data_IF_135065807790
#
_entry.id   IF_135065807790
#
_cell.length_a   1.000
_cell.length_b   1.000
_cell.length_c   1.000
_cell.angle_alpha   90.00
_cell.angle_beta   90.00
_cell.angle_gamma   90.00
#
_symmetry.space_group_name_H-M   'P 1'
#
loop_
_entity.id
_entity.type
_entity.pdbx_description
1 polymer ?
#
# COMPACT_ATOMS: atom_id res chain seq x y z
N UNK A 1 0.11 -22.96 11.48
CA UNK A 1 -0.72 -22.74 12.40
C UNK A 1 -2.01 -22.66 10.75
N UNK A 2 -3.38 -22.91 10.41
CA UNK A 2 -3.67 -22.55 8.85
C UNK A 2 -4.38 -21.58 9.30
N UNK A 3 -4.25 -20.67 7.72
CA UNK A 3 -5.43 -19.80 7.48
C UNK A 3 -6.66 -19.50 8.28
N UNK A 4 -6.93 -17.97 8.78
CA UNK A 4 -8.30 -18.48 9.29
C UNK A 4 -9.40 -17.99 8.03
N UNK A 5 -9.22 -17.76 6.94
CA UNK A 5 -10.68 -17.29 6.18
C UNK A 5 -10.75 -19.22 5.29
N UNK A 6 -9.95 -19.52 5.15
CA UNK A 6 -10.24 -20.57 3.77
C UNK A 6 -9.37 -22.22 4.63
N UNK A 7 -8.83 -21.55 5.79
CA UNK A 7 -8.74 -23.17 6.81
C UNK A 7 -7.81 -24.41 6.04
N UNK A 8 -7.43 -23.97 5.30
CA UNK A 8 -7.15 -24.96 3.75
C UNK A 8 -5.68 -25.18 3.91
N UNK A 9 -4.97 -23.88 3.90
CA UNK A 9 -3.34 -23.60 3.59
C UNK A 9 -3.07 -22.93 4.92
N UNK A 10 -1.31 -23.62 5.12
CA UNK A 10 -1.20 -22.53 6.08
C UNK A 10 -0.93 -20.82 6.16
N UNK A 11 -1.18 -20.03 7.26
CA UNK A 11 -1.14 -19.24 7.38
C UNK A 11 0.45 -18.99 7.19
N UNK A 12 0.42 -18.12 6.59
CA UNK A 12 2.05 -16.97 6.14
C UNK A 12 1.93 -15.47 6.12
N UNK A 13 1.07 -14.75 6.18
CA UNK A 13 0.98 -13.51 5.75
C UNK A 13 0.32 -13.37 7.27
N UNK A 14 0.85 -12.49 7.82
CA UNK A 14 0.11 -11.31 9.32
C UNK A 14 -0.31 -10.37 9.05
N UNK A 15 -1.60 -10.10 8.93
CA UNK A 15 -2.33 -8.58 8.94
C UNK A 15 -2.20 -8.12 10.23
N UNK A 16 -2.12 -6.42 10.44
CA UNK A 16 -2.26 -5.85 11.59
C UNK A 16 -3.07 -4.57 11.10
N UNK A 17 -4.27 -4.34 11.44
CA UNK A 17 -5.05 -3.28 11.20
C UNK A 17 -5.36 -2.11 12.74
N UNK A 18 -5.57 -1.26 12.55
CA UNK A 18 -5.40 -0.56 14.00
C UNK A 18 -6.62 0.79 13.52
N UNK A 19 -7.80 0.32 14.24
CA UNK A 19 -8.42 0.94 14.04
C UNK A 19 -9.13 2.02 15.47
N UNK A 20 -8.98 2.98 15.59
CA UNK A 20 -9.36 3.92 16.95
C UNK A 20 -8.51 3.38 18.64
N UNK A 21 -7.25 2.61 17.77
CA UNK A 21 -6.19 2.74 19.18
C UNK A 21 -6.90 1.04 19.27
N UNK A 22 -7.75 0.37 18.45
CA UNK A 22 -8.20 -1.05 18.86
C UNK A 22 -6.91 -1.79 17.49
N UNK A 23 -6.76 -2.77 18.03
CA UNK A 23 -5.66 -3.49 17.20
C UNK A 23 -6.43 -5.12 16.74
N UNK A 24 -6.82 -4.82 15.71
CA UNK A 24 -6.94 -5.96 15.41
C UNK A 24 -5.90 -7.06 14.15
N UNK A 25 -5.41 -8.38 14.54
CA UNK A 25 -4.86 -9.22 14.18
C UNK A 25 -5.52 -10.21 13.30
N UNK A 26 -4.97 -10.73 12.23
CA UNK A 26 -5.14 -12.17 11.46
C UNK A 26 -4.16 -13.15 10.22
N UNK A 27 -4.41 -13.67 10.69
CA UNK A 27 -3.15 -14.78 9.83
C UNK A 27 -3.69 -15.50 8.88
N UNK A 28 -3.55 -14.93 7.90
CA UNK A 28 -4.05 -15.85 6.18
C UNK A 28 -3.12 -16.78 5.39
N UNK A 29 -3.68 -16.90 4.56
CA UNK A 29 -2.38 -17.65 3.49
C UNK A 29 -2.29 -16.49 2.64
N UNK A 30 -1.40 -16.65 1.52
CA UNK A 30 -1.21 -15.98 0.51
C UNK A 30 -2.30 -15.28 -0.30
N UNK A 31 -2.81 -16.42 -0.99
CA UNK A 31 -4.39 -16.30 -1.38
C UNK A 31 -5.10 -15.29 -1.06
N UNK A 32 -5.74 -15.91 0.03
CA UNK A 32 -6.50 -14.88 1.15
C UNK A 32 -6.36 -13.80 1.64
N UNK A 33 -5.14 -13.22 1.75
CA UNK A 33 -4.43 -11.47 1.68
C UNK A 33 -4.36 -11.19 1.14
N UNK A 34 -4.36 -11.51 -0.67
CA UNK A 34 -4.50 -11.06 -1.55
C UNK A 34 -6.40 -10.53 -1.74
N UNK A 35 -6.88 -11.34 -1.56
CA UNK A 35 -7.97 -11.02 -1.90
C UNK A 35 -9.15 -10.35 -0.54
N UNK A 36 -8.16 -10.06 0.16
CA UNK A 36 -8.47 -9.43 1.33
C UNK A 36 -8.96 -7.62 1.36
N UNK A 37 -9.78 -7.32 0.26
CA UNK A 37 -9.83 -5.83 0.26
C UNK A 37 -10.53 -4.96 1.33
N UNK A 38 -10.73 -5.48 2.21
CA UNK A 38 -11.20 -5.17 3.47
C UNK A 38 -10.15 -4.32 4.46
N UNK A 39 -8.77 -5.26 4.51
CA UNK A 39 -7.54 -4.73 4.91
C UNK A 39 -7.17 -3.40 4.32
N UNK A 40 -7.71 -3.11 2.86
CA UNK A 40 -6.96 -2.02 2.28
C UNK A 40 -5.70 -2.08 1.81
N UNK A 41 -5.00 -3.44 1.85
CA UNK A 41 -3.60 -4.08 1.79
C UNK A 41 -4.32 -3.89 -0.22
N UNK A 42 -4.35 -3.67 -0.84
CA UNK A 42 -4.35 -3.56 -1.52
C UNK A 42 -2.51 -4.12 -2.02
N UNK A 43 -1.90 -5.03 -1.99
CA UNK A 43 -0.78 -5.30 -2.08
C UNK A 43 0.03 -4.74 -3.63
N UNK A 44 -0.93 -4.41 -4.36
CA UNK A 44 -0.36 -3.42 -5.42
C UNK A 44 -0.26 -2.43 -4.93
N UNK A 45 1.35 -1.67 -5.27
CA UNK A 45 1.35 -0.35 -5.16
C UNK A 45 0.61 0.68 -5.75
N UNK A 46 -0.93 1.36 -5.99
CA UNK A 46 -1.48 1.76 -6.82
C UNK A 46 -0.56 3.31 -6.86
N UNK A 47 0.87 3.05 -6.98
CA UNK A 47 1.13 4.17 -7.46
C UNK A 47 1.21 4.50 -9.19
N UNK A 48 0.02 5.89 -9.09
CA UNK A 48 0.01 6.39 -11.02
C UNK A 48 1.01 7.07 -10.79
N UNK A 49 1.70 7.07 -12.13
CA UNK A 49 2.89 7.53 -12.56
C UNK A 49 3.31 8.31 -12.66
N UNK A 50 2.15 10.07 -12.52
CA UNK A 50 1.96 11.34 -12.48
C UNK A 50 2.04 11.38 -10.44
N UNK A 51 1.72 10.59 -9.18
CA UNK A 51 2.25 11.01 -8.36
C UNK A 51 3.72 10.74 -8.12
N UNK A 52 4.35 9.77 -8.97
CA UNK A 52 6.04 9.50 -8.47
C UNK A 52 6.70 10.53 -9.22
N UNK A 53 6.22 10.88 -10.78
CA UNK A 53 7.03 11.88 -11.21
C UNK A 53 6.59 13.56 -10.48
N UNK A 54 5.87 13.34 -9.93
CA UNK A 54 5.62 14.84 -9.16
C UNK A 54 6.26 14.72 -8.39
N UNK A 55 6.82 13.86 -7.53
CA UNK A 55 7.91 13.57 -6.49
C UNK A 55 8.87 13.85 -6.77
N UNK A 56 9.86 13.20 -7.60
CA UNK A 56 11.19 13.31 -8.46
C UNK A 56 11.65 14.49 -8.83
N UNK A 57 10.44 15.43 -9.91
CA UNK A 57 10.08 16.62 -10.42
C UNK A 57 9.49 18.06 -9.68
N UNK A 58 9.62 17.91 -8.42
CA UNK A 58 8.93 18.81 -7.40
C UNK A 58 9.75 20.22 -7.08
N UNK A 59 9.91 20.71 -7.95
CA UNK A 59 10.23 22.05 -8.42
C UNK A 59 10.35 22.78 -7.13
N UNK A 60 11.91 23.27 -6.72
CA UNK A 60 12.42 24.42 -5.84
C UNK A 60 12.39 25.58 -7.25
N UNK A 61 11.80 26.77 -6.27
CA UNK A 61 11.65 27.72 -6.93
C UNK A 61 12.59 28.58 -6.30
N UNK A 62 12.98 29.66 -7.50
CA UNK A 62 13.59 30.86 -7.24
C UNK A 62 14.80 31.66 -8.85
N UNK A 63 13.93 33.09 -8.67
CA UNK A 63 14.81 34.04 -9.65
C UNK A 63 14.95 34.12 -11.43
N UNK A 64 13.98 35.17 -11.91
CA UNK A 64 14.30 35.62 -13.15
C UNK A 64 15.48 35.94 -13.80
N UNK A 65 16.25 35.68 -14.64
CA UNK A 65 15.52 36.67 -15.88
C UNK A 65 16.28 35.79 -17.54
N UNK A 66 15.18 36.28 -18.78
CA UNK A 66 16.14 36.29 -19.63
C UNK A 66 16.12 34.90 -20.55
N UNK A 67 15.61 35.48 -22.04
CA UNK A 67 15.98 33.92 -22.77
C UNK A 67 14.53 34.32 -24.28
N UNK A 68 14.81 35.39 -25.12
CA UNK A 68 15.66 35.21 -26.34
C UNK A 68 15.38 34.29 -27.20
N UNK A 69 14.90 34.29 -28.49
CA UNK A 69 14.87 33.71 -29.79
C UNK A 69 13.89 33.79 -30.73
#
# INVERSE_FOLDING_TARGET
>A
MFCQECKMRPATVHLTKIINNVKQERHLCEVCAREADDFGISMEPKFTFHHLLTGLLGTEGTFYPGGEA
#
